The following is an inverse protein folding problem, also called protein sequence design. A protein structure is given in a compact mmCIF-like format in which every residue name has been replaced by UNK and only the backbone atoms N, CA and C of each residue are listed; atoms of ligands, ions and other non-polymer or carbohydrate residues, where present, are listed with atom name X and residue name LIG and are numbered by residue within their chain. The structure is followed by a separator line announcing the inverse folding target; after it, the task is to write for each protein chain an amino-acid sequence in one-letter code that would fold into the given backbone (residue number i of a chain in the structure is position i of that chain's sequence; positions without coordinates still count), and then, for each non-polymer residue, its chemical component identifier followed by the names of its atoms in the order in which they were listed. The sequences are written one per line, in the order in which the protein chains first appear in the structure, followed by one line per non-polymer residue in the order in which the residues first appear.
data_IF_364010878829
#
_entry.id   IF_364010878829
#
_cell.length_a   1.000
_cell.length_b   1.000
_cell.length_c   1.000
_cell.angle_alpha   90.00
_cell.angle_beta   90.00
_cell.angle_gamma   90.00
#
_symmetry.space_group_name_H-M   'P 1'
#
loop_
_entity.id
_entity.type
_entity.pdbx_description
1 polymer ?
#
# COMPACT_ATOMS: atom_id res chain seq x y z
N UNK A 1 1.99 -16.86 -66.61
CA UNK A 1 1.91 -17.59 -65.37
C UNK A 1 2.36 -17.02 -64.18
N UNK A 2 1.41 -15.83 -63.78
CA UNK A 2 0.43 -15.83 -62.80
C UNK A 2 1.03 -16.19 -61.43
N UNK A 3 1.07 -15.85 -60.61
CA UNK A 3 0.18 -15.56 -59.25
C UNK A 3 0.03 -13.92 -58.91
N UNK A 4 -1.23 -14.00 -59.05
CA UNK A 4 -1.83 -12.39 -58.37
C UNK A 4 -2.10 -13.16 -56.92
N UNK A 5 -1.72 -12.27 -55.83
CA UNK A 5 -2.39 -12.88 -54.39
C UNK A 5 -2.35 -11.13 -53.82
N UNK A 6 -3.78 -11.29 -53.52
CA UNK A 6 -4.48 -9.68 -53.02
C UNK A 6 -3.59 -8.81 -51.50
N UNK A 7 -4.02 -7.74 -50.88
CA UNK A 7 -3.76 -7.52 -49.80
C UNK A 7 -4.42 -8.48 -49.03
N UNK A 8 -3.19 -8.44 -47.17
CA UNK A 8 -3.95 -8.46 -46.46
C UNK A 8 -3.91 -7.62 -45.30
N UNK A 9 -4.94 -6.79 -45.33
CA UNK A 9 -5.04 -6.19 -44.12
C UNK A 9 -4.28 -6.96 -42.81
N UNK A 10 -3.87 -6.39 -41.58
CA UNK A 10 -4.25 -6.53 -40.08
C UNK A 10 -3.64 -5.44 -39.60
N UNK A 11 -4.48 -4.46 -39.66
CA UNK A 11 -4.61 -3.72 -38.27
C UNK A 11 -3.97 -4.17 -37.13
N UNK A 12 -3.10 -4.31 -36.24
CA UNK A 12 -2.82 -4.53 -34.91
C UNK A 12 -2.72 -3.42 -34.43
N UNK A 13 -3.87 -2.82 -33.60
CA UNK A 13 -3.29 -1.34 -32.42
C UNK A 13 -2.67 -1.98 -31.28
N UNK A 14 -1.38 -1.09 -31.38
CA UNK A 14 -1.00 -1.40 -29.56
C UNK A 14 -1.39 0.21 -29.19
N UNK A 15 -2.17 0.30 -28.56
CA UNK A 15 -2.78 1.35 -27.63
C UNK A 15 -1.29 1.10 -26.55
N UNK A 16 -0.63 1.86 -26.72
CA UNK A 16 0.47 1.95 -25.85
C UNK A 16 -0.02 3.01 -24.49
N UNK A 17 -1.29 2.87 -23.50
CA UNK A 17 -0.78 2.71 -22.48
C UNK A 17 0.78 3.36 -21.88
N UNK A 18 0.62 4.52 -21.97
CA UNK A 18 2.22 5.06 -21.35
C UNK A 18 2.04 4.50 -20.11
N UNK A 19 3.27 3.36 -19.75
CA UNK A 19 3.33 2.55 -18.66
C UNK A 19 4.35 3.58 -17.93
N UNK A 20 4.06 4.41 -16.87
CA UNK A 20 4.40 4.89 -16.10
C UNK A 20 5.98 4.60 -15.92
N UNK A 21 6.64 5.30 -16.27
CA UNK A 21 8.49 5.04 -16.22
C UNK A 21 9.28 4.23 -14.71
N UNK A 22 8.41 4.14 -14.37
CA UNK A 22 9.14 3.62 -12.31
C UNK A 22 8.88 2.01 -12.46
N UNK A 23 9.55 1.52 -11.56
CA UNK A 23 9.77 -0.03 -11.40
C UNK A 23 8.23 -0.40 -10.72
N UNK A 24 7.68 -0.99 -11.26
CA UNK A 24 6.87 -1.80 -10.52
C UNK A 24 7.24 -2.19 -8.54
N UNK A 25 6.68 -0.99 -7.66
CA UNK A 25 6.96 -1.38 -6.16
C UNK A 25 6.17 -2.47 -5.91
N UNK A 26 5.02 -3.20 -6.34
CA UNK A 26 3.71 -3.88 -5.55
C UNK A 26 3.13 -4.47 -6.52
N UNK A 27 2.60 -5.82 -6.52
CA UNK A 27 0.94 -5.80 -7.57
C UNK A 27 0.13 -6.47 -6.57
N UNK A 28 -1.41 -6.18 -7.20
CA UNK A 28 -2.46 -6.51 -6.69
C UNK A 28 -2.35 -7.92 -6.33
N UNK A 29 -2.80 -8.71 -5.34
CA UNK A 29 -2.76 -9.92 -5.31
C UNK A 29 -4.41 -9.97 -5.20
N UNK A 30 -5.57 -9.53 -4.48
CA UNK A 30 -6.76 -9.65 -4.49
C UNK A 30 -7.54 -8.42 -4.89
N UNK A 31 -8.54 -8.14 -5.29
CA UNK A 31 -9.59 -7.29 -5.49
C UNK A 31 -10.82 -7.63 -5.53
N UNK A 32 -11.95 -6.86 -4.38
CA UNK A 32 -13.04 -7.46 -4.47
C UNK A 32 -14.11 -5.46 -4.95
N UNK A 33 -15.03 -6.29 -5.40
CA UNK A 33 -15.64 -4.57 -6.01
C UNK A 33 -15.02 -4.35 -6.71
N UNK A 34 -15.18 -2.70 -6.84
CA UNK A 34 -14.34 -1.83 -7.63
C UNK A 34 -13.25 -0.60 -6.65
N UNK A 35 -11.66 -0.79 -7.86
CA UNK A 35 -10.57 0.10 -7.23
C UNK A 35 -10.14 0.72 -8.15
N UNK A 36 -9.12 1.59 -8.24
CA UNK A 36 -8.80 2.48 -9.17
C UNK A 36 -7.64 2.68 -8.57
N UNK A 37 -6.62 2.91 -9.32
CA UNK A 37 -4.98 3.39 -9.02
C UNK A 37 -5.22 4.92 -9.42
N UNK A 38 -4.72 6.01 -9.05
CA UNK A 38 -4.36 7.54 -9.81
C UNK A 38 -3.00 7.24 -9.74
N UNK A 39 -2.25 7.25 -10.72
CA UNK A 39 -0.91 7.82 -10.87
C UNK A 39 -0.49 8.72 -10.93
N UNK A 40 0.87 9.37 -10.32
CA UNK A 40 1.27 10.17 -9.67
C UNK A 40 1.18 11.27 -11.15
N UNK A 41 0.80 10.77 -12.80
CA UNK A 41 0.55 11.97 -13.89
C UNK A 41 -0.68 12.31 -14.02
N UNK A 42 -1.14 11.98 -12.73
CA UNK A 42 -2.91 12.29 -12.67
C UNK A 42 -4.06 11.50 -13.40
N UNK A 43 -2.83 10.18 -14.31
CA UNK A 43 -4.17 9.22 -14.98
C UNK A 43 -4.62 8.50 -14.15
N UNK A 44 -6.21 8.18 -14.08
CA UNK A 44 -6.34 7.20 -13.58
C UNK A 44 -6.73 5.80 -13.91
N UNK A 45 -6.49 4.68 -13.12
CA UNK A 45 -6.37 2.99 -14.17
C UNK A 45 -7.24 2.17 -13.28
N UNK A 46 -8.16 1.65 -13.27
CA UNK A 46 -9.28 0.70 -13.05
C UNK A 46 -7.85 -0.57 -12.40
N UNK A 47 -8.25 -0.72 -11.48
CA UNK A 47 -6.92 -2.02 -10.75
C UNK A 47 -7.88 -3.25 -11.12
N UNK A 48 -7.47 -4.43 -11.18
CA UNK A 48 -7.37 -5.85 -12.04
C UNK A 48 -6.45 -6.66 -11.15
N UNK A 49 -6.39 -7.80 -10.43
CA UNK A 49 -5.87 -8.51 -9.74
C UNK A 49 -4.51 -9.18 -10.87
N UNK A 50 -3.59 -8.90 -10.63
CA UNK A 50 -2.55 -9.15 -10.85
C UNK A 50 -1.62 -7.95 -11.47
N UNK A 51 -2.64 -6.86 -11.59
CA UNK A 51 -1.91 -5.24 -11.86
C UNK A 51 -0.75 -4.53 -11.42
N UNK A 52 0.40 -4.45 -11.61
CA UNK A 52 1.46 -3.57 -11.08
C UNK A 52 0.96 -2.24 -10.13
N UNK A 53 1.28 -1.84 -9.47
CA UNK A 53 1.25 -0.62 -8.57
C UNK A 53 2.49 -0.04 -8.47
N UNK A 54 3.00 1.17 -8.70
CA UNK A 54 3.81 2.08 -9.20
C UNK A 54 4.06 3.15 -7.67
N UNK A 55 5.51 3.57 -7.58
CA UNK A 55 5.67 5.11 -6.86
C UNK A 55 4.85 5.52 -7.40
N UNK A 56 4.71 6.59 -6.15
CA UNK A 56 3.72 7.94 -6.26
C UNK A 56 1.83 7.62 -6.60
N UNK A 57 1.49 5.95 -6.96
CA UNK A 57 0.08 5.54 -6.96
C UNK A 57 -0.71 5.74 -5.85
N UNK A 58 -1.76 6.60 -6.15
CA UNK A 58 -3.25 6.52 -4.99
C UNK A 58 -3.89 5.36 -5.12
N UNK A 59 -4.21 4.54 -4.44
CA UNK A 59 -5.59 3.49 -4.40
C UNK A 59 -6.72 4.31 -3.82
N UNK A 60 -7.40 4.35 -4.32
CA UNK A 60 -8.96 4.47 -4.40
C UNK A 60 -9.91 3.38 -4.40
N UNK A 61 -10.62 2.78 -3.53
CA UNK A 61 -11.55 1.88 -2.81
C UNK A 61 -13.10 2.43 -2.93
N UNK A 62 -13.37 1.81 -4.17
CA UNK A 62 -15.08 2.13 -3.97
C UNK A 62 -15.96 1.71 -2.83
N UNK A 63 -17.62 1.64 -2.44
CA UNK A 63 -17.92 1.36 -2.12
C UNK A 63 -18.38 0.06 -1.82
N UNK A 64 -17.86 -1.01 -0.73
CA UNK A 64 -17.88 -2.60 -1.04
C UNK A 64 -17.05 -2.79 -2.04
N UNK A 65 -15.69 -2.06 -2.05
CA UNK A 65 -14.58 -2.09 -3.10
C UNK A 65 -13.69 -2.63 -1.71
N UNK A 66 -12.28 -3.21 -2.18
CA UNK A 66 -11.49 -3.79 -1.32
C UNK A 66 -9.82 -4.28 -2.11
N UNK A 67 -9.37 -3.73 -1.99
CA UNK A 67 -7.75 -4.20 -2.61
C UNK A 67 -6.40 -4.68 -2.08
N UNK A 68 -6.16 -5.51 -1.94
CA UNK A 68 -5.06 -5.87 -1.43
C UNK A 68 -3.99 -6.23 -2.14
N UNK A 69 -2.61 -5.40 -2.33
CA UNK A 69 -1.46 -5.35 -2.92
C UNK A 69 0.08 -5.75 -2.19
N UNK A 70 0.52 -6.73 -2.58
CA UNK A 70 1.85 -7.28 -1.84
C UNK A 70 2.70 -6.79 -2.42
N UNK A 71 3.46 -5.83 -1.80
CA UNK A 71 4.89 -5.06 -2.52
C UNK A 71 6.40 -6.06 -2.53
N UNK A 72 7.27 -5.49 -3.43
CA UNK A 72 8.19 -5.92 -3.47
C UNK A 72 9.20 -6.09 -2.10
N UNK A 73 9.06 -5.91 -1.26
CA UNK A 73 9.66 -6.32 -0.29
C UNK A 73 8.78 -7.28 0.41
N UNK A 74 7.57 -7.82 0.38
CA UNK A 74 7.02 -8.73 0.67
C UNK A 74 5.88 -8.25 1.81
N UNK A 75 5.53 -7.18 2.22
CA UNK A 75 4.79 -6.64 2.80
C UNK A 75 3.10 -6.73 2.01
N UNK A 76 2.66 -7.01 2.86
CA UNK A 76 1.31 -7.49 2.44
C UNK A 76 0.15 -6.37 2.84
N UNK A 77 -0.50 -5.41 1.71
CA UNK A 77 -1.05 -4.14 2.57
C UNK A 77 -2.46 -4.37 1.45
N UNK A 78 -3.62 -4.16 2.57
CA UNK A 78 -5.41 -4.34 2.27
C UNK A 78 -6.03 -3.32 2.44
N UNK A 79 -6.48 -2.70 1.80
CA UNK A 79 -7.58 -1.20 1.98
C UNK A 79 -9.08 -2.09 1.57
N UNK A 80 -9.69 -1.66 2.66
CA UNK A 80 -11.34 -1.67 2.96
C UNK A 80 -11.96 -0.71 1.63
N UNK A 81 -13.58 -0.62 1.93
CA UNK A 81 -14.02 0.23 1.23
C UNK A 81 -14.07 1.69 1.28
N UNK A 82 -14.39 2.62 0.61
CA UNK A 82 -14.06 3.81 0.56
C UNK A 82 -13.07 4.48 1.31
N UNK A 83 -12.06 3.36 0.82
CA UNK A 83 -10.42 3.70 0.93
C UNK A 83 -9.68 4.67 -0.04
N UNK A 84 -8.97 5.26 0.95
CA UNK A 84 -7.71 6.27 -0.26
C UNK A 84 -6.35 6.21 0.62
N UNK A 85 -5.41 5.23 -0.56
CA UNK A 85 -4.19 4.94 0.49
C UNK A 85 -3.08 5.63 -1.09
N UNK A 86 -2.27 6.74 -0.37
CA UNK A 86 -1.34 6.94 -1.26
C UNK A 86 0.47 6.22 -0.81
N UNK A 87 1.05 5.59 -1.97
CA UNK A 87 2.45 5.74 -1.70
C UNK A 87 2.98 6.43 -2.42
N UNK A 88 3.53 6.78 -1.28
CA UNK A 88 4.07 8.53 -1.58
C UNK A 88 5.77 7.78 -1.99
N UNK A 89 6.47 7.32 -1.31
CA UNK A 89 7.85 6.92 -1.33
C UNK A 89 7.61 5.67 -0.73
N UNK A 90 8.33 5.07 -2.33
CA UNK A 90 8.82 3.52 -1.85
C UNK A 90 9.98 2.96 -2.61
N UNK A 91 11.23 2.88 -1.87
CA UNK A 91 12.99 2.45 -2.11
C UNK A 91 12.70 1.16 -1.33
N UNK A 92 13.30 0.21 -1.72
CA UNK A 92 13.86 -1.64 -1.57
C UNK A 92 14.90 -2.00 -2.22
N UNK A 93 16.25 -2.42 -2.26
CA UNK A 93 17.02 -2.61 -2.17
C UNK A 93 17.08 -4.46 -1.94
N UNK A 94 16.99 -5.14 -2.66
CA UNK A 94 16.83 -6.73 -2.58
C UNK A 94 18.19 -7.16 -2.17
N UNK A 95 19.38 -6.88 -2.25
CA UNK A 95 20.97 -7.17 -1.93
C UNK A 95 20.65 -6.66 -0.58
N UNK A 96 20.45 -5.25 -0.18
CA UNK A 96 21.04 -5.31 1.05
C UNK A 96 19.73 -5.35 2.07
N UNK A 97 18.70 -5.65 1.32
CA UNK A 97 17.18 -5.66 2.53
C UNK A 97 16.34 -4.48 3.00
N UNK A 98 17.38 -3.43 2.76
CA UNK A 98 17.29 -2.36 2.60
C UNK A 98 16.21 -1.41 2.28
N UNK A 99 15.36 -0.28 2.46
CA UNK A 99 14.94 0.75 1.87
C UNK A 99 13.64 1.29 3.20
N UNK A 100 13.19 2.45 2.30
CA UNK A 100 11.90 3.17 2.97
C UNK A 100 10.59 2.97 2.27
N UNK A 101 9.28 3.19 3.25
CA UNK A 101 8.39 2.69 2.43
C UNK A 101 7.36 3.83 3.44
N UNK A 102 6.77 4.81 3.09
CA UNK A 102 6.59 5.73 3.14
C UNK A 102 4.97 5.80 2.33
N UNK A 103 3.73 5.82 3.05
CA UNK A 103 2.44 5.30 2.77
C UNK A 103 1.49 5.99 3.38
N UNK A 104 0.22 7.22 2.79
CA UNK A 104 -0.88 8.13 3.75
C UNK A 104 -1.71 7.46 3.16
N UNK A 105 -2.53 7.19 4.55
CA UNK A 105 -3.69 6.78 4.47
C UNK A 105 -4.70 7.86 4.88
N UNK A 106 -5.12 8.38 3.81
CA UNK A 106 -6.07 9.56 3.79
C UNK A 106 -8.18 9.00 4.45
N UNK A 107 -8.46 7.89 4.28
CA UNK A 107 -9.92 6.99 4.63
C UNK A 107 -9.85 5.51 4.10
N UNK A 108 -10.86 5.41 4.99
CA UNK A 108 -11.06 4.01 4.86
C UNK A 108 -10.52 2.84 5.68
N UNK A 109 -10.58 1.41 5.83
CA UNK A 109 -10.15 0.84 6.94
C UNK A 109 -8.50 -0.06 5.69
N UNK A 110 -7.19 -0.46 6.73
CA UNK A 110 -6.41 -1.45 6.28
C UNK A 110 -6.08 -2.02 6.92
N UNK A 111 -5.63 -3.13 6.35
CA UNK A 111 -4.48 -3.97 6.97
C UNK A 111 -2.92 -4.20 6.04
N UNK A 112 -1.96 -4.00 7.34
CA UNK A 112 -0.59 -3.95 6.89
C UNK A 112 0.11 -5.44 7.37
N UNK A 113 0.75 -5.91 6.90
CA UNK A 113 1.81 -6.99 7.39
C UNK A 113 2.75 -6.74 6.83
N UNK A 114 4.05 -5.86 7.25
CA UNK A 114 5.04 -5.55 6.90
C UNK A 114 6.20 -6.35 6.59
N UNK A 115 7.46 -6.44 5.76
CA UNK A 115 7.79 -7.16 5.01
C UNK A 115 9.62 -7.02 5.53
N UNK A 116 10.08 -7.08 4.45
CA UNK A 116 11.61 -7.11 4.97
C UNK A 116 12.37 -5.59 5.36
N UNK A 117 11.59 -4.58 4.57
CA UNK A 117 12.17 -3.23 5.13
C UNK A 117 12.36 -2.89 7.17
N UNK A 118 10.98 -3.28 7.28
CA UNK A 118 10.04 -2.85 8.59
C UNK A 118 11.35 -3.93 9.66
N UNK A 119 11.71 -4.87 8.77
CA UNK A 119 12.83 -5.53 10.02
C UNK A 119 13.69 -5.14 10.22
N UNK A 120 14.76 -4.83 9.56
CA UNK A 120 16.36 -4.18 8.75
C UNK A 120 16.05 -3.01 9.44
N UNK A 121 15.30 -1.90 9.40
CA UNK A 121 15.78 -0.66 9.50
C UNK A 121 14.51 -0.27 10.48
N UNK A 122 15.11 0.79 11.93
CA UNK A 122 13.59 1.26 12.24
C UNK A 122 13.36 2.29 11.35
N UNK A 123 12.34 2.81 11.68
CA UNK A 123 11.51 4.09 11.44
C UNK A 123 11.31 4.13 9.57
N UNK A 124 11.53 2.99 8.62
CA UNK A 124 12.03 2.70 7.09
C UNK A 124 10.48 2.63 6.88
N UNK A 125 9.30 2.13 7.97
CA UNK A 125 8.17 1.86 7.54
C UNK A 125 7.43 2.91 8.43
N UNK A 126 6.68 3.64 7.21
CA UNK A 126 5.50 4.85 8.53
C UNK A 126 4.28 5.11 7.55
N UNK A 127 3.32 4.74 8.14
CA UNK A 127 2.34 4.77 7.64
C UNK A 127 1.65 6.12 8.46
N UNK A 128 1.30 7.46 7.32
CA UNK A 128 0.82 8.66 7.64
C UNK A 128 -0.84 8.39 7.92
N UNK A 129 -1.63 9.30 8.66
CA UNK A 129 -2.79 9.27 8.21
C UNK A 129 -2.79 10.76 8.92
N UNK A 130 -4.49 11.30 8.72
CA UNK A 130 -4.73 13.08 8.83
C UNK A 130 -4.38 13.44 10.58
N UNK A 131 -5.02 11.82 11.23
CA UNK A 131 -4.93 11.96 12.74
C UNK A 131 -3.66 11.68 13.68
N UNK A 132 -2.88 10.75 12.89
CA UNK A 132 -1.16 10.31 13.25
C UNK A 132 -0.26 9.31 12.43
N UNK A 133 1.06 9.37 12.76
CA UNK A 133 1.85 8.73 12.12
C UNK A 133 1.87 7.24 12.55
N UNK A 134 2.17 6.26 12.12
CA UNK A 134 2.44 4.89 12.52
C UNK A 134 3.66 4.53 11.73
N UNK A 135 4.81 4.16 12.94
CA UNK A 135 5.82 3.78 12.80
C UNK A 135 5.75 2.43 12.83
N UNK A 136 5.86 1.13 11.49
CA UNK A 136 6.07 -0.14 12.13
C UNK A 136 7.19 -0.90 11.89
N UNK A 137 7.46 -1.90 13.11
CA UNK A 137 8.30 -2.42 12.93
C UNK A 137 8.35 -3.78 13.38
N UNK A 138 8.63 -4.78 12.24
CA UNK A 138 8.73 -6.18 11.98
C UNK A 138 6.85 -6.69 12.56
N UNK A 139 5.96 -6.01 12.31
CA UNK A 139 4.52 -6.45 12.73
C UNK A 139 3.54 -6.23 11.49
N UNK A 140 2.77 -6.78 12.00
CA UNK A 140 1.19 -6.13 11.19
C UNK A 140 0.61 -5.26 12.10
N UNK A 141 -0.53 -4.34 11.37
CA UNK A 141 -1.42 -3.71 12.18
C UNK A 141 -2.60 -3.32 10.89
N UNK A 142 -3.48 -3.00 11.84
CA UNK A 142 -4.89 -2.72 10.85
C UNK A 142 -5.50 -1.79 12.06
N UNK A 143 -6.32 -1.35 11.04
CA UNK A 143 -7.64 -0.43 11.84
C UNK A 143 -8.02 0.94 10.60
N UNK A 144 -7.75 1.52 11.11
CA UNK A 144 -8.46 3.04 9.71
C UNK A 144 -7.65 4.33 10.43
N UNK A 145 -8.05 5.74 9.77
CA UNK A 145 -6.91 6.56 10.13
C UNK A 145 -7.35 7.50 11.41
N UNK A 146 -7.86 7.15 12.25
CA UNK A 146 -8.24 7.51 13.91
C UNK A 146 -8.25 6.25 14.68
N UNK A 147 -7.80 4.80 14.26
CA UNK A 147 -7.11 3.56 15.22
C UNK A 147 -6.23 2.78 14.49
N UNK A 148 -5.74 2.10 15.39
CA UNK A 148 -4.76 1.00 14.70
C UNK A 148 -4.46 -0.11 15.75
N UNK A 149 -4.63 -1.21 15.28
CA UNK A 149 -4.17 -2.25 16.44
C UNK A 149 -3.17 -3.26 15.71
N UNK A 150 -2.12 -3.67 16.97
CA UNK A 150 -1.19 -4.62 16.43
C UNK A 150 -1.84 -5.53 16.15
N UNK A 151 -1.35 -6.16 14.85
CA UNK A 151 -1.63 -7.82 14.69
C UNK A 151 -0.57 -8.75 15.13
N UNK A 152 -0.66 -10.00 15.56
CA UNK A 152 0.31 -11.08 15.87
C UNK A 152 1.08 -10.98 14.86
N UNK A 153 2.56 -11.35 14.73
CA UNK A 153 3.20 -11.76 13.87
C UNK A 153 3.33 -13.65 14.08
N UNK A 154 2.72 -14.44 13.41
CA UNK A 154 2.90 -15.96 12.89
C UNK A 154 4.55 -16.03 13.44
N UNK A 155 4.67 -16.64 14.99
CA UNK A 155 6.05 -16.81 15.55
C UNK A 155 5.63 -15.83 17.24
N UNK A 156 4.70 -15.25 17.20
CA UNK A 156 4.43 -14.86 18.97
C UNK A 156 5.84 -13.70 19.17
N UNK A 157 6.48 -13.08 18.10
CA UNK A 157 7.41 -12.04 18.46
C UNK A 157 6.47 -11.22 18.49
N UNK A 158 6.07 -9.84 19.21
CA UNK A 158 5.39 -8.80 19.10
C UNK A 158 6.58 -7.80 18.52
N UNK A 159 6.35 -7.30 17.02
CA UNK A 159 7.21 -6.14 16.61
C UNK A 159 6.71 -5.02 17.35
N UNK A 160 7.07 -3.87 17.08
CA UNK A 160 6.67 -2.75 17.71
C UNK A 160 5.61 -1.55 16.64
N UNK A 161 4.70 -1.31 17.19
CA UNK A 161 4.51 0.31 16.50
C UNK A 161 4.42 1.02 17.29
N UNK A 162 4.71 2.45 16.88
CA UNK A 162 4.91 3.69 17.68
C UNK A 162 3.89 4.00 16.84
N UNK A 163 3.11 5.18 17.59
CA UNK A 163 2.39 6.16 17.01
C UNK A 163 2.54 7.63 17.76
N UNK A 164 2.20 8.78 16.79
CA UNK A 164 2.24 9.60 17.03
C UNK A 164 1.77 10.75 16.64
N UNK A 165 0.54 11.10 17.41
CA UNK A 165 0.09 12.51 16.91
C UNK A 165 0.83 13.54 16.50
N UNK A 166 -0.03 14.29 16.03
CA UNK A 166 0.32 15.74 15.64
C UNK A 166 0.46 16.63 16.71
N UNK A 167 -0.13 16.62 17.28
CA UNK A 167 -0.08 17.49 18.64
C UNK A 167 1.48 16.32 19.57
N UNK A 168 1.97 15.91 19.55
CA UNK A 168 3.84 15.20 19.77
C UNK A 168 3.11 14.65 20.75
N UNK A 169 2.14 13.94 21.00
CA UNK A 169 1.71 12.34 21.96
C UNK A 169 2.43 11.15 21.30
N UNK A 170 2.93 10.43 21.98
CA UNK A 170 3.55 9.32 21.33
C UNK A 170 2.74 7.89 22.55
N UNK A 171 2.60 6.82 21.45
CA UNK A 171 2.43 5.90 22.20
C UNK A 171 3.09 4.42 21.69
N UNK A 172 3.43 3.78 22.28
CA UNK A 172 4.10 2.64 22.18
C UNK A 172 3.18 1.42 21.98
N UNK A 173 2.85 0.54 20.95
CA UNK A 173 2.47 -0.67 21.13
C UNK A 173 3.10 -2.03 21.01
N UNK A 174 3.39 -3.04 21.68
CA UNK A 174 4.41 -3.93 20.93
C UNK A 174 4.12 -5.22 22.48
N UNK A 175 2.36 -5.15 22.03
CA UNK A 175 1.84 -6.67 22.70
C UNK A 175 0.38 -6.72 21.48
N UNK A 176 0.60 -7.75 21.12
CA UNK A 176 -0.48 -8.33 20.05
C UNK A 176 -1.65 -8.38 20.77
N UNK A 177 -2.39 -7.96 20.02
CA UNK A 177 -4.10 -7.37 20.05
C UNK A 177 -4.28 -5.95 20.89
N UNK A 178 -2.81 -5.42 21.14
CA UNK A 178 -3.01 -4.18 21.83
C UNK A 178 -3.50 -3.03 21.06
N UNK A 179 -3.90 -1.98 21.39
CA UNK A 179 -5.07 -0.83 19.82
C UNK A 179 -4.71 0.49 20.52
N UNK A 180 -4.43 1.60 19.79
CA UNK A 180 -4.62 2.48 20.21
C UNK A 180 -5.53 3.62 19.25
N UNK A 181 -6.16 4.41 19.84
CA UNK A 181 -7.29 5.31 19.44
C UNK A 181 -6.87 6.75 19.32
N UNK A 182 -7.24 7.54 18.47
CA UNK A 182 -6.86 9.11 18.06
C UNK A 182 -8.31 10.05 18.17
N UNK A 183 -9.08 10.02 19.32
CA UNK A 183 -10.03 11.01 19.22
C UNK A 183 -9.66 12.24 19.97
N UNK A 184 -10.90 13.25 19.89
CA UNK A 184 -10.53 15.08 20.47
C UNK A 184 -10.33 14.49 21.76
N UNK A 185 -10.38 13.78 22.29
CA UNK A 185 -9.38 13.70 24.10
C UNK A 185 -7.93 13.65 23.92
N UNK A 186 -7.43 13.50 22.39
CA UNK A 186 -6.19 12.95 22.13
C UNK A 186 -5.66 11.16 21.97
N UNK A 187 -4.29 11.21 22.30
CA UNK A 187 -4.19 9.59 21.89
C UNK A 187 -4.70 8.49 23.21
N UNK A 188 -5.25 7.86 23.21
CA UNK A 188 -5.84 6.27 24.16
C UNK A 188 -5.89 5.10 23.69
#
# INVERSE_FOLDING_TARGET
MEVAMAPRDEASSDGAGTQSSGAAIGTVKTLTGGAVARHGDGTQVTLHKGDSIFEGDVLVTESGGAVGVVLADGTSLSLGEKGRLALNDYAYDAKSHSGDAHLSLESGSFALVSGQIAKTAPDAFALKTPTMTIGVRGTGVAGNPSSVALMGERGGVAGEVVITTPGGQTATLNSVGAAATVGSGGLS
#
